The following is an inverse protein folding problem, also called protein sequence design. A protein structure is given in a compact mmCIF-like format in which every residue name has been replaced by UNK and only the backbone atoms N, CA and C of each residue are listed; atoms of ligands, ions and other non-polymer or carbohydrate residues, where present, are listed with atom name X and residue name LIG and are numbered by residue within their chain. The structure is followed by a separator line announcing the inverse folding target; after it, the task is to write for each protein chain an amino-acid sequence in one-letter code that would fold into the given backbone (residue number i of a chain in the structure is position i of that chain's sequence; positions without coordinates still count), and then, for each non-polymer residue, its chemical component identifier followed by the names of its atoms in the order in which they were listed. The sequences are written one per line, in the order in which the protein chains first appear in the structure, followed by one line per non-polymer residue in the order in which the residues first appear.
data_IF_092998932128
#
_entry.id   IF_092998932128
#
_cell.length_a   1.000
_cell.length_b   1.000
_cell.length_c   1.000
_cell.angle_alpha   90.00
_cell.angle_beta   90.00
_cell.angle_gamma   90.00
#
_symmetry.space_group_name_H-M   'P 1'
#
loop_
_entity.id
_entity.type
_entity.pdbx_description
1 polymer ?
#
# COMPACT_ATOMS: atom_id res chain seq x y z
N UNK A 1 -48.90 6.37 28.74
CA UNK A 1 -48.16 5.48 27.72
C UNK A 1 -46.45 5.32 28.48
N UNK A 2 -46.49 3.83 29.42
CA UNK A 2 -45.28 3.73 29.98
C UNK A 2 -44.10 4.03 28.94
N UNK A 3 -43.55 4.98 28.91
CA UNK A 3 -41.96 5.01 28.47
C UNK A 3 -41.25 3.95 28.83
N UNK A 4 -40.86 3.14 27.31
CA UNK A 4 -39.50 1.54 27.39
C UNK A 4 -38.57 2.19 28.17
N UNK A 5 -37.84 1.89 29.45
CA UNK A 5 -36.69 2.33 29.75
C UNK A 5 -35.88 2.34 28.51
N UNK A 6 -34.54 3.63 28.67
CA UNK A 6 -33.45 3.58 28.08
C UNK A 6 -32.77 2.93 28.06
N UNK A 7 -31.97 2.83 27.40
CA UNK A 7 -31.14 1.45 27.02
C UNK A 7 -29.91 1.61 27.91
N UNK A 8 -29.25 0.41 28.87
CA UNK A 8 -28.08 0.63 29.72
C UNK A 8 -27.02 1.06 28.64
N UNK A 9 -25.84 1.52 29.39
CA UNK A 9 -24.99 2.16 28.96
C UNK A 9 -24.15 0.99 28.21
N UNK A 10 -23.55 -0.13 28.70
CA UNK A 10 -23.19 -1.29 27.81
C UNK A 10 -24.40 -1.70 27.08
N UNK A 11 -25.23 -1.72 26.78
CA UNK A 11 -26.14 -1.96 25.45
C UNK A 11 -26.03 -0.83 24.66
N UNK A 12 -26.42 0.17 25.23
CA UNK A 12 -26.10 1.29 23.78
C UNK A 12 -24.95 1.13 23.43
N UNK A 13 -23.81 1.10 23.72
CA UNK A 13 -22.14 0.93 23.46
C UNK A 13 -22.27 -0.22 22.41
N UNK A 14 -22.57 -1.27 22.50
CA UNK A 14 -22.62 -2.38 21.66
C UNK A 14 -23.58 -2.48 20.67
N UNK A 15 -24.81 -1.56 20.59
CA UNK A 15 -25.36 -1.42 19.75
C UNK A 15 -24.56 -0.58 18.61
N UNK A 16 -24.20 0.80 19.54
CA UNK A 16 -23.68 1.89 18.63
C UNK A 16 -22.31 1.35 17.93
N UNK A 17 -22.04 0.34 18.06
CA UNK A 17 -20.53 -0.19 17.51
C UNK A 17 -21.01 -0.92 16.43
N UNK A 18 -22.28 -1.81 16.25
CA UNK A 18 -22.28 -2.68 15.30
C UNK A 18 -23.04 -1.62 14.03
N UNK A 19 -23.52 0.02 14.76
CA UNK A 19 -24.51 0.31 13.34
C UNK A 19 -23.64 0.57 12.52
N UNK A 20 -23.65 1.06 11.48
CA UNK A 20 -23.06 0.76 9.89
C UNK A 20 -22.82 2.30 10.17
N UNK A 21 -21.42 2.38 9.62
CA UNK A 21 -20.36 4.14 9.93
C UNK A 21 -21.37 5.48 9.83
N UNK A 22 -22.23 5.53 8.70
CA UNK A 22 -22.85 6.34 7.86
C UNK A 22 -23.94 6.77 8.81
N UNK A 23 -24.91 5.45 9.36
CA UNK A 23 -26.00 6.23 10.45
C UNK A 23 -25.84 6.12 11.14
N UNK A 24 -24.32 5.50 11.92
CA UNK A 24 -23.62 5.95 13.40
C UNK A 24 -23.76 7.08 13.82
N UNK A 25 -22.80 7.73 13.10
CA UNK A 25 -22.54 9.67 12.72
C UNK A 25 -23.41 10.41 12.23
N UNK A 26 -24.43 10.17 11.80
CA UNK A 26 -25.76 10.86 11.81
C UNK A 26 -26.63 10.78 13.07
N UNK A 27 -26.81 9.79 13.61
CA UNK A 27 -27.17 9.62 15.09
C UNK A 27 -26.81 10.09 15.95
N UNK A 28 -25.44 9.92 16.32
CA UNK A 28 -24.68 10.39 17.14
C UNK A 28 -24.34 12.01 16.64
N UNK A 29 -24.31 12.80 15.52
CA UNK A 29 -24.60 13.98 15.49
C UNK A 29 -25.78 14.64 16.15
N UNK A 30 -27.21 14.16 16.63
CA UNK A 30 -28.22 14.93 16.72
C UNK A 30 -28.06 14.81 18.66
N UNK A 31 -27.20 14.01 19.48
CA UNK A 31 -27.47 13.94 20.66
C UNK A 31 -26.13 14.03 21.12
N UNK A 32 -25.57 14.86 22.26
CA UNK A 32 -24.62 15.01 22.65
C UNK A 32 -23.85 13.96 23.76
N UNK A 33 -25.26 13.34 24.33
CA UNK A 33 -24.96 12.19 25.49
C UNK A 33 -24.54 10.97 24.25
N UNK A 34 -25.57 10.52 23.03
CA UNK A 34 -24.56 9.31 22.40
C UNK A 34 -23.35 10.35 21.74
N UNK A 35 -23.22 11.16 21.48
CA UNK A 35 -21.42 11.72 20.71
C UNK A 35 -20.30 11.24 22.02
N UNK A 36 -20.80 11.53 23.35
CA UNK A 36 -19.85 10.71 24.17
C UNK A 36 -19.80 9.16 24.46
N UNK A 37 -20.75 8.68 24.55
CA UNK A 37 -20.44 7.26 24.62
C UNK A 37 -19.98 6.62 23.24
N UNK A 38 -20.37 7.23 22.08
CA UNK A 38 -19.66 6.74 20.48
C UNK A 38 -18.33 7.30 20.38
N UNK A 39 -17.92 8.24 21.17
CA UNK A 39 -16.35 8.91 20.67
C UNK A 39 -15.24 7.39 22.01
N UNK A 40 -15.73 6.45 22.92
CA UNK A 40 -15.44 5.99 23.37
C UNK A 40 -15.49 4.17 22.69
N UNK A 41 -15.79 4.05 21.80
CA UNK A 41 -16.18 2.85 21.02
C UNK A 41 -15.48 3.43 19.43
N UNK A 42 -14.35 2.20 19.17
CA UNK A 42 -13.67 3.27 17.50
C UNK A 42 -14.38 2.90 16.95
N UNK A 43 -13.73 3.60 15.53
CA UNK A 43 -14.48 3.53 14.24
C UNK A 43 -14.11 2.32 13.28
N UNK A 44 -14.99 1.64 13.02
CA UNK A 44 -14.30 0.86 11.74
C UNK A 44 -15.12 1.76 10.35
N UNK A 45 -14.03 1.92 9.62
CA UNK A 45 -14.33 2.22 8.11
C UNK A 45 -13.71 1.11 7.30
N UNK A 46 -14.61 0.97 6.22
CA UNK A 46 -13.93 0.39 5.12
C UNK A 46 -12.85 1.01 3.96
N UNK A 47 -12.66 2.56 3.92
CA UNK A 47 -11.99 3.42 3.03
C UNK A 47 -11.72 4.57 3.78
N UNK A 48 -10.81 4.92 4.02
CA UNK A 48 -9.97 6.40 4.10
C UNK A 48 -9.21 6.47 2.78
N UNK A 49 -9.61 8.23 2.25
CA UNK A 49 -8.46 8.62 1.42
C UNK A 49 -8.13 10.09 1.88
N UNK A 50 -6.81 10.64 1.65
CA UNK A 50 -6.71 12.05 1.37
C UNK A 50 -5.76 12.10 0.13
N UNK A 51 -6.51 13.54 -0.34
CA UNK A 51 -6.12 13.60 -1.66
C UNK A 51 -6.26 15.19 -1.75
N UNK A 52 -4.69 15.81 -2.10
CA UNK A 52 -4.90 17.26 -1.65
C UNK A 52 -5.75 17.90 -0.54
N UNK A 53 -6.50 18.75 -0.43
CA UNK A 53 -7.51 19.33 0.50
C UNK A 53 -8.67 18.75 0.87
N UNK A 54 -8.69 17.25 0.34
CA UNK A 54 -10.25 16.29 0.21
C UNK A 54 -9.71 15.28 1.42
N UNK A 55 -10.40 15.30 2.25
CA UNK A 55 -10.57 14.04 3.46
C UNK A 55 -11.60 13.20 2.82
N UNK A 56 -11.59 11.82 2.89
CA UNK A 56 -12.41 11.11 2.62
C UNK A 56 -12.81 9.97 3.71
N UNK A 57 -14.33 9.80 3.99
CA UNK A 57 -14.03 8.51 5.15
C UNK A 57 -15.20 7.92 4.84
N UNK A 58 -15.51 6.34 4.02
CA UNK A 58 -16.02 5.70 3.63
C UNK A 58 -16.99 6.69 2.66
N UNK A 59 -18.31 7.19 2.47
CA UNK A 59 -19.33 7.55 1.64
C UNK A 59 -19.11 9.61 2.13
N UNK A 60 -18.11 9.36 3.06
CA UNK A 60 -18.42 10.95 3.67
C UNK A 60 -17.28 11.90 2.96
N UNK A 61 -16.92 13.15 2.25
CA UNK A 61 -16.29 13.91 1.79
C UNK A 61 -16.15 15.18 2.44
N UNK A 62 -15.10 15.65 3.06
CA UNK A 62 -14.66 17.15 3.57
C UNK A 62 -13.42 17.81 2.15
N UNK A 63 -13.90 18.95 2.15
CA UNK A 63 -13.07 19.49 1.15
C UNK A 63 -12.66 20.66 1.44
N UNK A 64 -11.03 21.38 1.92
CA UNK A 64 -10.86 22.49 2.56
C UNK A 64 -10.90 23.68 1.99
N UNK A 65 -11.02 23.27 0.46
CA UNK A 65 -11.34 24.60 -0.41
C UNK A 65 -12.82 24.38 -0.66
N UNK A 66 -13.56 25.76 -0.59
CA UNK A 66 -14.83 26.10 -1.47
C UNK A 66 -14.71 25.84 -2.98
N UNK A 67 -14.60 24.92 -3.58
CA UNK A 67 -15.03 24.43 -4.70
C UNK A 67 -16.11 24.49 -5.24
N UNK A 68 -16.80 26.14 -5.69
CA UNK A 68 -17.82 26.10 -5.96
C UNK A 68 -18.80 25.36 -7.19
N UNK A 69 -18.34 24.02 -7.23
CA UNK A 69 -18.93 22.95 -7.85
C UNK A 69 -19.63 22.17 -6.92
N UNK A 70 -19.41 22.20 -5.53
CA UNK A 70 -20.05 20.95 -4.38
C UNK A 70 -21.65 21.33 -4.32
N UNK A 71 -21.81 20.02 -4.31
CA UNK A 71 -23.70 20.14 -3.58
C UNK A 71 -23.72 20.66 -2.46
N UNK A 72 -24.76 21.49 -1.94
CA UNK A 72 -24.67 21.72 -0.41
C UNK A 72 -24.49 20.43 0.95
N UNK A 73 -25.13 19.47 -0.01
CA UNK A 73 -25.32 18.22 0.92
C UNK A 73 -23.88 17.21 1.35
N UNK A 74 -22.91 17.85 0.19
CA UNK A 74 -21.31 17.47 0.28
C UNK A 74 -20.79 18.28 1.21
N UNK A 75 -20.92 19.90 1.47
CA UNK A 75 -20.28 20.50 2.26
C UNK A 75 -20.92 20.40 3.92
N UNK A 76 -22.28 19.94 4.09
CA UNK A 76 -22.41 19.62 5.11
C UNK A 76 -22.07 18.21 5.54
N UNK A 77 -22.45 17.04 4.56
CA UNK A 77 -21.54 15.67 4.81
C UNK A 77 -19.92 16.24 5.74
N UNK A 78 -19.01 16.98 4.94
CA UNK A 78 -17.67 17.08 5.24
C UNK A 78 -17.60 18.20 7.01
N UNK A 79 -18.97 18.85 6.61
CA UNK A 79 -18.65 19.26 8.37
C UNK A 79 -19.27 17.85 9.60
N UNK A 80 -20.01 17.86 9.00
CA UNK A 80 -20.27 16.40 10.19
C UNK A 80 -19.01 15.59 10.25
N UNK A 81 -18.33 15.03 9.11
CA UNK A 81 -17.02 14.13 9.18
C UNK A 81 -16.02 14.55 9.79
N UNK A 82 -15.64 15.81 9.91
CA UNK A 82 -14.89 16.46 10.83
C UNK A 82 -14.76 16.67 12.14
N UNK A 83 -16.30 16.49 12.53
CA UNK A 83 -17.23 16.93 13.68
C UNK A 83 -16.91 15.64 14.59
N UNK A 84 -17.37 14.37 13.67
CA UNK A 84 -17.11 13.13 14.24
C UNK A 84 -15.69 12.85 14.52
N UNK A 85 -14.84 13.20 13.54
CA UNK A 85 -13.27 12.70 13.94
C UNK A 85 -12.62 13.41 14.97
N UNK A 86 -13.50 14.31 15.44
CA UNK A 86 -12.77 15.48 15.71
C UNK A 86 -12.66 15.38 17.71
N UNK A 87 -11.36 14.96 18.21
CA UNK A 87 -11.27 13.81 19.71
C UNK A 87 -11.32 12.43 19.58
N UNK A 88 -11.58 12.13 18.32
CA UNK A 88 -11.33 10.63 18.18
C UNK A 88 -10.08 9.84 18.59
N UNK A 89 -9.62 9.13 19.38
CA UNK A 89 -8.50 8.36 19.47
C UNK A 89 -7.66 6.99 18.68
N UNK A 90 -9.08 6.64 18.03
CA UNK A 90 -9.22 5.13 17.47
C UNK A 90 -10.19 5.09 16.61
N UNK A 91 -9.47 4.79 14.99
CA UNK A 91 -9.83 5.09 13.92
C UNK A 91 -9.26 3.51 13.24
N UNK A 92 -10.47 2.26 13.03
CA UNK A 92 -9.91 1.34 12.30
C UNK A 92 -10.06 1.64 10.62
N UNK A 93 -9.39 1.54 9.89
CA UNK A 93 -9.39 1.44 8.32
C UNK A 93 -9.19 -0.24 7.78
N UNK A 94 -9.81 -0.54 7.00
CA UNK A 94 -9.66 -1.57 6.15
C UNK A 94 -8.63 -0.77 5.05
N UNK A 95 -8.68 0.06 4.70
CA UNK A 95 -7.98 0.41 3.27
C UNK A 95 -7.79 1.95 3.63
N UNK A 96 -6.67 2.26 3.74
CA UNK A 96 -5.92 4.17 3.71
C UNK A 96 -5.19 4.26 2.19
N UNK A 97 -5.92 5.09 1.54
CA UNK A 97 -4.87 5.68 0.17
C UNK A 97 -4.32 7.41 0.40
N UNK A 98 -3.36 7.42 0.46
CA UNK A 98 -2.86 9.09 0.02
C UNK A 98 -2.42 9.26 -1.11
N UNK A 99 -2.63 10.28 -1.44
CA UNK A 99 -2.68 10.61 -3.15
C UNK A 99 -1.99 12.02 -3.17
N UNK A 100 -0.74 12.70 -3.40
CA UNK A 100 -0.21 13.70 -3.49
C UNK A 100 0.07 14.91 -2.19
N UNK A 101 0.34 13.49 -1.25
CA UNK A 101 0.34 14.16 0.26
C UNK A 101 2.05 14.43 0.43
N UNK A 102 2.44 15.91 -0.22
CA UNK A 102 4.09 16.11 -0.53
C UNK A 102 4.48 16.71 1.62
N UNK A 103 3.53 17.49 1.64
CA UNK A 103 3.62 18.37 3.29
C UNK A 103 2.68 17.94 4.68
N UNK A 104 2.58 17.85 5.98
CA UNK A 104 1.55 17.78 6.69
C UNK A 104 0.71 19.25 6.40
N UNK A 105 -0.35 18.68 5.94
CA UNK A 105 -1.71 19.25 5.41
C UNK A 105 -2.27 19.96 6.78
N UNK A 106 -2.48 21.17 7.02
CA UNK A 106 -3.57 21.62 8.07
C UNK A 106 -4.94 21.10 8.00
N UNK A 107 -4.90 19.52 8.34
CA UNK A 107 -6.53 18.97 8.51
C UNK A 107 -6.71 19.39 9.81
N UNK A 108 -7.85 19.94 9.97
CA UNK A 108 -7.54 20.25 11.72
C UNK A 108 -8.58 19.05 12.54
N UNK A 109 -7.90 18.17 12.39
CA UNK A 109 -8.09 16.70 13.29
C UNK A 109 -6.53 16.19 13.17
N UNK A 110 -6.16 15.80 14.53
CA UNK A 110 -5.10 14.85 14.04
C UNK A 110 -5.80 12.97 14.25
N UNK A 111 -4.95 12.95 12.63
CA UNK A 111 -5.34 11.28 12.41
C UNK A 111 -4.52 10.77 12.74
N UNK A 112 -5.22 9.19 13.44
CA UNK A 112 -3.96 8.13 13.89
C UNK A 112 -4.55 6.91 13.78
N UNK A 113 -4.26 6.21 12.70
CA UNK A 113 -5.26 5.12 12.20
C UNK A 113 -4.55 3.76 12.13
N UNK A 114 -5.32 2.51 12.60
CA UNK A 114 -5.13 1.74 12.88
C UNK A 114 -5.48 0.52 11.64
N UNK A 115 -4.78 0.38 10.35
CA UNK A 115 -4.83 0.29 8.93
C UNK A 115 -4.67 -1.31 8.58
N UNK A 116 -5.38 -2.06 7.73
CA UNK A 116 -5.11 -3.13 7.05
C UNK A 116 -4.25 -2.77 5.77
N UNK A 117 -4.56 -2.48 5.35
CA UNK A 117 -3.81 -1.91 3.93
C UNK A 117 -3.69 -0.97 3.41
N UNK A 118 -2.69 -0.31 3.46
CA UNK A 118 -1.96 1.16 2.99
C UNK A 118 -1.66 0.93 1.43
N UNK A 119 -2.10 2.74 0.72
CA UNK A 119 -1.91 2.53 -0.14
C UNK A 119 -1.31 4.52 -1.00
N UNK A 120 0.15 4.71 -1.74
CA UNK A 120 0.44 5.83 -1.14
C UNK A 120 0.68 6.03 -3.18
N UNK A 121 0.71 7.35 -3.43
CA UNK A 121 0.39 7.58 -4.86
C UNK A 121 1.40 9.14 -4.69
N UNK A 122 2.20 9.17 -5.05
CA UNK A 122 3.38 10.58 -5.04
C UNK A 122 2.79 11.15 -3.71
N UNK A 123 3.45 10.04 -2.70
CA UNK A 123 3.25 11.29 -1.87
C UNK A 123 4.54 10.76 -1.03
N UNK A 124 4.67 11.57 0.15
CA UNK A 124 5.85 11.59 0.95
C UNK A 124 5.91 10.52 1.94
N UNK A 125 6.53 9.25 2.34
CA UNK A 125 6.43 8.31 3.51
C UNK A 125 6.36 8.79 4.18
N UNK A 126 7.38 9.77 4.98
CA UNK A 126 7.67 10.89 5.96
C UNK A 126 6.69 11.20 6.43
N UNK A 127 5.92 12.13 5.26
CA UNK A 127 4.73 12.29 6.22
C UNK A 127 3.59 11.97 6.60
N UNK A 128 3.33 10.26 5.72
CA UNK A 128 1.68 9.57 5.45
C UNK A 128 2.32 8.91 6.94
N UNK A 129 3.58 8.26 7.10
CA UNK A 129 3.71 7.31 8.65
C UNK A 129 3.28 7.70 9.87
N UNK A 130 3.54 9.02 10.02
CA UNK A 130 3.20 9.67 11.36
C UNK A 130 1.04 9.71 11.70
N UNK A 131 0.65 9.26 10.64
CA UNK A 131 -0.66 9.19 10.40
C UNK A 131 -1.30 7.91 10.62
N UNK A 132 -0.28 7.04 10.50
CA UNK A 132 -0.65 5.29 10.87
C UNK A 132 -0.22 4.73 12.47
N UNK A 133 -1.06 4.25 12.97
CA UNK A 133 -0.63 3.42 14.48
C UNK A 133 0.25 2.39 14.19
N UNK A 134 1.30 2.34 14.55
CA UNK A 134 2.53 1.57 14.60
C UNK A 134 1.64 -0.05 15.03
N UNK A 135 0.99 0.04 15.67
CA UNK A 135 0.25 -1.19 16.23
C UNK A 135 -1.03 -1.92 14.74
N UNK A 136 -0.52 -1.25 13.67
CA UNK A 136 -1.09 -1.46 12.51
C UNK A 136 -0.41 -3.03 11.87
N UNK A 137 0.84 -2.37 12.57
CA UNK A 137 2.02 -3.79 11.55
C UNK A 137 1.95 -4.92 12.31
N UNK A 138 2.18 -6.01 11.32
CA UNK A 138 2.14 -6.21 9.82
C UNK A 138 0.90 -5.76 9.23
N UNK A 139 1.34 -4.99 8.26
CA UNK A 139 0.10 -4.36 6.87
C UNK A 139 -0.44 -6.09 6.49
N UNK A 140 -1.27 -5.67 6.03
CA UNK A 140 -1.55 -7.16 4.88
C UNK A 140 -1.00 -6.64 3.39
N UNK A 141 -0.88 -5.34 3.18
CA UNK A 141 -0.95 -4.60 1.47
C UNK A 141 0.13 -3.78 1.81
N UNK A 142 0.27 -3.02 1.26
CA UNK A 142 1.18 -1.84 1.10
C UNK A 142 1.46 -1.46 -0.60
N UNK A 143 1.02 -0.76 -1.01
CA UNK A 143 1.08 0.07 -2.65
C UNK A 143 1.65 1.18 -2.62
N UNK A 144 3.01 0.99 -3.44
CA UNK A 144 3.77 2.66 -3.11
C UNK A 144 3.94 2.87 -4.69
N UNK A 145 3.10 4.08 -4.86
CA UNK A 145 3.49 4.71 -6.46
C UNK A 145 4.31 5.62 -6.36
N UNK A 146 5.35 5.87 -7.31
CA UNK A 146 6.21 6.66 -7.12
C UNK A 146 6.21 7.48 -8.23
N UNK A 147 6.70 8.85 -7.57
CA UNK A 147 7.22 9.84 -9.00
C UNK A 147 8.34 10.64 -8.57
N UNK A 148 9.07 10.37 -7.21
CA UNK A 148 10.23 10.79 -7.15
C UNK A 148 11.13 9.71 -6.22
N UNK A 149 12.48 10.07 -5.68
CA UNK A 149 13.27 9.05 -5.55
C UNK A 149 12.77 8.96 -3.77
N UNK A 150 12.25 7.45 -3.32
CA UNK A 150 11.93 7.57 -2.07
C UNK A 150 12.70 6.38 -1.43
N UNK A 151 13.22 7.38 -0.05
CA UNK A 151 13.78 5.43 0.58
C UNK A 151 12.71 4.77 0.83
N UNK A 152 12.83 3.71 0.90
CA UNK A 152 11.77 2.71 1.41
C UNK A 152 12.35 1.58 2.40
N UNK A 153 13.58 1.94 3.28
CA UNK A 153 14.01 1.34 4.43
C UNK A 153 12.98 2.16 5.24
N UNK A 154 12.12 1.34 5.84
CA UNK A 154 11.13 1.44 6.84
C UNK A 154 10.48 0.41 7.16
N UNK A 155 10.38 0.17 8.59
CA UNK A 155 9.62 -1.08 9.09
C UNK A 155 8.40 -1.23 8.59
N UNK A 156 7.56 -0.65 8.13
CA UNK A 156 6.11 -0.63 7.65
C UNK A 156 6.05 -1.31 6.19
N UNK A 157 7.38 -1.30 5.25
CA UNK A 157 7.62 -1.81 4.01
C UNK A 157 8.23 -3.14 4.45
N UNK A 158 9.14 -3.49 5.42
CA UNK A 158 9.71 -4.32 5.67
C UNK A 158 8.97 -5.71 6.56
N UNK A 159 8.09 -5.29 7.58
CA UNK A 159 6.68 -6.22 7.96
C UNK A 159 5.41 -6.32 6.61
N UNK A 160 5.71 -5.89 6.01
CA UNK A 160 4.52 -5.84 4.98
C UNK A 160 4.35 -7.44 4.62
N UNK A 161 3.30 -8.08 4.48
CA UNK A 161 2.97 -9.54 3.74
C UNK A 161 2.93 -9.21 2.20
N UNK A 162 2.45 -8.45 1.95
CA UNK A 162 2.65 -7.85 0.39
C UNK A 162 3.28 -6.61 0.20
N UNK A 163 3.97 -5.87 -0.38
CA UNK A 163 4.32 -5.08 -1.16
C UNK A 163 4.29 -5.04 -2.35
N UNK A 164 3.69 -4.07 -3.50
CA UNK A 164 3.79 -3.72 -4.58
C UNK A 164 4.36 -1.97 -4.65
N UNK A 165 5.47 -1.74 -5.42
CA UNK A 165 5.60 -1.02 -6.12
C UNK A 165 5.27 -0.53 -7.69
N UNK A 166 4.67 0.59 -7.74
CA UNK A 166 4.50 1.06 -9.09
C UNK A 166 5.68 2.58 -9.48
N UNK A 167 6.19 2.28 -10.23
CA UNK A 167 7.93 2.68 -10.49
C UNK A 167 8.01 3.03 -12.44
N UNK A 168 8.92 3.84 -12.60
CA UNK A 168 9.24 4.25 -14.04
C UNK A 168 11.07 3.93 -14.15
N UNK A 169 11.63 3.88 -12.58
CA UNK A 169 12.95 3.35 -12.77
C UNK A 169 13.20 3.22 -11.58
N UNK A 170 13.59 1.97 -10.56
CA UNK A 170 14.12 1.88 -9.82
C UNK A 170 15.54 2.47 -9.14
N UNK A 171 16.20 2.61 -10.06
CA UNK A 171 17.38 3.78 -9.92
C UNK A 171 17.27 4.96 -9.49
N UNK A 172 16.07 5.39 -10.17
CA UNK A 172 15.92 6.56 -10.09
C UNK A 172 14.42 7.05 -8.48
N UNK A 173 13.82 6.36 -8.63
CA UNK A 173 12.92 6.08 -7.79
C UNK A 173 12.89 5.47 -6.60
N UNK A 174 13.77 4.26 -6.65
CA UNK A 174 13.71 3.42 -5.02
C UNK A 174 15.11 3.31 -4.30
N UNK A 175 14.89 3.86 -3.46
CA UNK A 175 16.40 4.02 -2.28
C UNK A 175 16.18 2.91 -1.56
N UNK A 176 17.54 2.22 -1.54
CA UNK A 176 17.66 0.81 -1.14
C UNK A 176 16.68 -0.17 -0.69
N UNK A 177 16.16 -0.36 -2.59
CA UNK A 177 15.45 -1.54 -2.45
C UNK A 177 15.98 -2.98 -2.63
N UNK A 178 17.17 -2.76 -2.42
CA UNK A 178 18.27 -4.10 -1.91
C UNK A 178 18.19 -4.18 -0.84
N UNK A 179 17.70 -3.41 -0.21
CA UNK A 179 17.66 -4.16 1.61
C UNK A 179 15.93 -4.85 1.76
N UNK A 180 15.83 -4.73 0.85
CA UNK A 180 14.00 -5.08 1.20
C UNK A 180 13.66 -6.98 1.57
N UNK A 181 13.27 -6.83 2.81
CA UNK A 181 13.44 -8.37 3.59
C UNK A 181 12.42 -8.89 2.90
N UNK A 182 11.07 -8.38 2.73
CA UNK A 182 10.12 -9.24 1.99
C UNK A 182 10.40 -10.46 1.19
N UNK A 183 9.73 -11.65 1.65
CA UNK A 183 9.68 -12.61 0.53
C UNK A 183 8.87 -12.66 -0.32
N UNK A 184 7.70 -11.65 -1.05
CA UNK A 184 7.58 -11.14 -1.69
C UNK A 184 7.21 -9.89 -2.36
N UNK A 185 7.86 -9.46 -3.23
CA UNK A 185 7.67 -8.06 -3.94
C UNK A 185 7.48 -8.00 -5.04
N UNK A 186 6.35 -6.96 -5.62
CA UNK A 186 5.64 -6.61 -6.69
C UNK A 186 6.23 -5.43 -7.47
N UNK A 187 6.74 -5.70 -8.29
CA UNK A 187 7.15 -3.96 -9.06
C UNK A 187 6.70 -3.97 -10.31
N UNK A 188 5.24 -3.22 -10.50
CA UNK A 188 4.61 -2.46 -11.84
C UNK A 188 5.60 -1.44 -12.25
N UNK A 189 5.88 -1.45 -13.70
CA UNK A 189 6.82 -1.09 -14.42
C UNK A 189 5.39 -0.08 -15.65
N UNK A 190 5.81 0.93 -16.31
CA UNK A 190 5.36 1.36 -17.03
C UNK A 190 6.45 0.93 -18.40
N UNK A 191 7.43 0.94 -18.18
CA UNK A 191 8.50 0.47 -19.27
C UNK A 191 9.62 -0.81 -18.39
N UNK A 192 9.94 -1.75 -18.73
CA UNK A 192 11.14 -2.39 -17.95
C UNK A 192 12.57 -1.87 -18.14
N UNK A 193 13.30 -1.53 -17.54
CA UNK A 193 14.91 -1.18 -17.25
C UNK A 193 15.21 -2.36 -17.03
N UNK A 194 15.50 -2.72 -18.31
CA UNK A 194 16.53 -3.77 -18.37
C UNK A 194 17.80 -3.62 -17.12
N UNK A 195 18.96 -2.91 -16.89
CA UNK A 195 19.94 -2.01 -16.51
C UNK A 195 19.22 -2.20 -14.95
N UNK A 196 17.55 -1.86 -14.37
CA UNK A 196 17.27 -2.33 -13.65
C UNK A 196 17.49 -3.71 -13.06
N UNK A 197 17.08 -4.72 -13.50
CA UNK A 197 16.85 -5.83 -13.44
C UNK A 197 18.52 -6.44 -13.44
N UNK A 198 19.12 -6.11 -14.20
CA UNK A 198 20.72 -6.34 -14.15
C UNK A 198 21.23 -6.08 -12.98
N UNK A 199 20.98 -4.81 -12.34
CA UNK A 199 21.52 -4.24 -10.96
C UNK A 199 20.91 -5.40 -9.80
N UNK A 200 20.13 -5.82 -9.73
CA UNK A 200 19.20 -6.54 -8.38
C UNK A 200 19.87 -7.86 -8.83
N UNK A 201 20.21 -8.38 -10.07
CA UNK A 201 20.14 -9.70 -10.51
C UNK A 201 22.31 -9.84 -9.28
N UNK A 202 22.69 -8.52 -10.00
CA UNK A 202 24.02 -8.60 -9.67
C UNK A 202 24.40 -8.09 -8.18
N UNK A 203 23.61 -7.38 -7.33
CA UNK A 203 23.54 -7.34 -6.42
C UNK A 203 23.05 -8.47 -5.44
N UNK A 204 21.91 -9.53 -5.91
CA UNK A 204 21.72 -10.93 -5.09
C UNK A 204 23.03 -11.88 -5.73
N UNK A 205 23.86 -11.76 -6.57
CA UNK A 205 25.19 -12.35 -7.15
C UNK A 205 25.93 -12.42 -5.71
N UNK A 206 26.33 -11.22 -5.47
CA UNK A 206 27.61 -10.23 -4.53
C UNK A 206 26.96 -10.75 -3.48
N UNK A 207 25.70 -10.45 -2.96
CA UNK A 207 25.55 -10.49 -1.61
C UNK A 207 24.71 -11.45 -0.67
N UNK A 208 24.50 -12.19 -1.33
CA UNK A 208 22.92 -13.57 -1.66
C UNK A 208 21.85 -12.74 -1.69
N UNK A 209 21.24 -13.87 -1.14
CA UNK A 209 19.28 -13.67 -0.70
C UNK A 209 18.78 -14.74 -0.33
N UNK A 210 17.97 -14.79 0.65
CA UNK A 210 17.40 -15.29 1.46
C UNK A 210 16.46 -16.47 0.36
N UNK A 211 16.65 -18.12 0.35
CA UNK A 211 16.06 -18.68 -0.02
C UNK A 211 14.03 -18.94 -0.27
N UNK A 212 13.66 -18.72 -0.74
CA UNK A 212 11.82 -18.48 -1.03
C UNK A 212 12.10 -17.04 -1.35
N UNK A 213 12.45 -16.21 -1.58
CA UNK A 213 12.42 -14.60 -1.97
C UNK A 213 12.13 -14.71 -3.65
N UNK A 214 11.13 -14.22 -3.72
CA UNK A 214 10.42 -13.92 -5.34
C UNK A 214 10.39 -12.48 -5.17
N UNK A 215 10.95 -11.91 -6.50
CA UNK A 215 10.08 -10.60 -7.05
C UNK A 215 9.56 -11.05 -8.84
N UNK A 216 8.26 -10.16 -8.65
CA UNK A 216 7.24 -10.52 -9.51
C UNK A 216 7.55 -9.03 -10.32
N UNK A 217 8.14 -8.89 -11.44
CA UNK A 217 8.23 -7.74 -12.35
C UNK A 217 7.04 -7.51 -13.68
N UNK A 218 5.74 -6.88 -13.19
CA UNK A 218 4.91 -6.68 -14.43
C UNK A 218 5.41 -5.49 -15.21
N UNK A 219 4.98 -5.39 -16.50
CA UNK A 219 5.45 -3.77 -17.40
C UNK A 219 3.86 -4.16 -18.41
N UNK A 220 3.55 -3.02 -18.70
CA UNK A 220 2.33 -2.12 -19.44
C UNK A 220 2.68 -2.39 -21.18
N UNK A 221 4.04 -1.73 -21.34
CA UNK A 221 4.67 -1.56 -22.88
C UNK A 221 5.12 -3.38 -23.32
N UNK A 222 4.71 -2.95 -24.90
CA UNK A 222 5.01 -4.04 -25.69
C UNK A 222 6.80 -4.04 -25.64
N UNK A 223 7.57 -3.94 -24.78
CA UNK A 223 9.21 -3.97 -24.90
C UNK A 223 8.69 -5.64 -25.52
N UNK A 224 9.31 -6.21 -26.54
CA UNK A 224 9.82 -8.03 -26.93
C UNK A 224 10.40 -8.28 -26.13
N UNK A 225 10.18 -9.14 -25.36
CA UNK A 225 10.20 -10.13 -24.96
C UNK A 225 11.18 -10.75 -24.79
N UNK A 226 11.52 -11.29 -26.04
CA UNK A 226 12.42 -12.50 -26.25
C UNK A 226 13.69 -11.41 -26.72
N UNK A 227 13.75 -10.24 -26.91
CA UNK A 227 15.03 -8.85 -26.62
C UNK A 227 14.88 -9.04 -25.31
N UNK A 228 14.22 -8.65 -24.43
CA UNK A 228 14.72 -8.56 -23.11
C UNK A 228 15.55 -9.77 -22.65
N UNK A 229 14.90 -11.00 -23.07
CA UNK A 229 15.33 -12.25 -22.46
C UNK A 229 16.67 -12.54 -23.29
N UNK A 230 17.14 -12.35 -24.59
CA UNK A 230 18.47 -12.47 -25.21
C UNK A 230 19.21 -11.59 -24.45
N UNK A 231 18.96 -10.01 -24.14
CA UNK A 231 19.65 -9.12 -23.77
C UNK A 231 20.38 -10.10 -22.01
N UNK A 232 19.53 -10.80 -21.36
CA UNK A 232 19.86 -11.22 -19.74
C UNK A 232 20.94 -12.45 -20.66
N UNK A 233 20.21 -13.36 -21.09
CA UNK A 233 20.88 -14.16 -21.30
C UNK A 233 22.79 -14.13 -22.25
N UNK A 234 23.14 -12.69 -22.75
CA UNK A 234 24.06 -11.76 -23.14
C UNK A 234 24.81 -11.98 -22.10
N UNK A 235 24.36 -10.78 -20.97
CA UNK A 235 25.11 -10.22 -19.75
C UNK A 235 25.32 -11.59 -18.78
N UNK A 236 24.60 -12.34 -18.39
CA UNK A 236 24.42 -13.37 -17.66
C UNK A 236 25.33 -14.88 -18.10
N UNK A 237 25.66 -14.89 -19.11
CA UNK A 237 26.12 -16.14 -19.94
C UNK A 237 27.35 -16.70 -19.51
N UNK A 238 28.08 -15.86 -18.79
CA UNK A 238 29.44 -15.88 -18.23
C UNK A 238 29.03 -16.02 -16.44
N UNK A 239 27.54 -16.35 -16.16
CA UNK A 239 28.21 -16.54 -14.56
C UNK A 239 28.04 -17.74 -14.34
N UNK A 240 28.59 -17.98 -12.77
CA UNK A 240 29.32 -18.86 -12.24
C UNK A 240 27.61 -20.03 -12.22
N UNK A 241 27.86 -20.97 -12.78
CA UNK A 241 26.61 -22.28 -12.73
C UNK A 241 25.26 -21.54 -13.32
N UNK A 242 25.71 -20.83 -14.30
CA UNK A 242 25.00 -20.40 -15.55
C UNK A 242 23.83 -21.37 -15.60
N UNK A 243 22.59 -21.58 -16.48
CA UNK A 243 22.16 -22.75 -16.84
C UNK A 243 20.75 -21.96 -17.65
N UNK A 244 20.72 -22.95 -18.83
CA UNK A 244 19.18 -22.06 -19.36
C UNK A 244 18.64 -23.21 -19.00
N UNK A 245 17.41 -22.36 -18.91
CA UNK A 245 16.26 -22.99 -18.25
C UNK A 245 14.99 -23.29 -19.09
N UNK A 246 14.22 -24.00 -19.45
CA UNK A 246 13.28 -24.33 -20.27
C UNK A 246 12.44 -24.73 -20.10
N UNK A 247 11.40 -24.62 -19.16
CA UNK A 247 9.58 -25.71 -19.24
C UNK A 247 8.32 -25.15 -19.56
N UNK A 248 7.52 -26.32 -19.66
CA UNK A 248 6.40 -26.46 -19.72
C UNK A 248 5.60 -25.48 -19.59
N UNK A 249 5.49 -24.88 -18.40
CA UNK A 249 4.90 -23.53 -17.42
C UNK A 249 6.01 -22.05 -18.25
N UNK A 250 6.81 -22.24 -18.46
CA UNK A 250 7.69 -20.76 -18.99
C UNK A 250 8.36 -20.77 -19.97
N UNK A 251 8.15 -20.03 -21.26
CA UNK A 251 8.85 -19.65 -22.40
C UNK A 251 10.13 -20.18 -22.56
N UNK A 252 11.09 -19.02 -21.58
CA UNK A 252 12.49 -18.94 -21.71
C UNK A 252 12.96 -18.47 -20.30
N UNK A 253 13.84 -19.05 -19.68
CA UNK A 253 14.69 -19.00 -18.55
C UNK A 253 16.05 -19.19 -18.76
N UNK A 254 16.36 -18.87 -17.29
CA UNK A 254 17.58 -18.97 -16.87
C UNK A 254 18.19 -19.09 -15.12
N UNK A 255 19.31 -20.16 -14.96
CA UNK A 255 19.38 -20.35 -13.66
C UNK A 255 20.82 -19.53 -13.30
N UNK A 256 21.19 -18.96 -12.35
CA UNK A 256 22.47 -18.41 -11.44
C UNK A 256 22.82 -18.92 -10.26
N UNK A 257 24.04 -19.49 -9.84
CA UNK A 257 23.91 -20.04 -8.38
C UNK A 257 24.82 -18.55 -7.91
N UNK A 258 23.83 -18.56 -6.75
CA UNK A 258 24.14 -17.98 -5.68
C UNK A 258 25.22 -17.79 -4.72
N UNK A 259 24.61 -19.40 -4.01
CA UNK A 259 25.81 -20.19 -2.78
C UNK A 259 25.92 -21.65 -3.12
N UNK A 260 26.87 -22.10 -2.27
CA UNK A 260 26.74 -23.96 -2.67
C UNK A 260 25.53 -24.33 -2.59
N UNK A 261 24.25 -23.97 -1.89
CA UNK A 261 22.71 -24.67 -1.45
C UNK A 261 21.94 -23.50 -2.32
N UNK A 262 21.83 -22.29 -2.79
CA UNK A 262 20.73 -21.54 -3.65
C UNK A 262 21.16 -21.52 -4.71
N UNK A 263 20.32 -21.37 -5.60
CA UNK A 263 20.24 -20.57 -6.80
C UNK A 263 19.38 -19.78 -7.52
N UNK A 264 19.68 -18.51 -8.09
CA UNK A 264 18.24 -17.36 -8.67
C UNK A 264 18.07 -18.27 -9.76
N UNK A 265 17.00 -18.18 -10.29
CA UNK A 265 15.55 -18.44 -11.24
C UNK A 265 15.32 -17.36 -11.40
N UNK A 266 15.30 -17.09 -13.09
CA UNK A 266 14.77 -15.78 -14.09
C UNK A 266 14.07 -16.35 -14.87
N UNK A 267 12.80 -16.06 -14.93
CA UNK A 267 11.80 -16.84 -15.59
C UNK A 267 10.88 -15.78 -16.15
N UNK A 268 10.17 -16.31 -17.20
CA UNK A 268 8.41 -15.46 -17.91
C UNK A 268 7.31 -16.72 -17.62
N UNK A 269 6.06 -15.60 -17.30
CA UNK A 269 5.83 -16.31 -17.12
C UNK A 269 4.77 -14.90 -18.44
N UNK A 270 3.65 -15.67 -18.86
CA UNK A 270 2.89 -15.36 -20.64
C UNK A 270 1.55 -14.75 -20.47
N UNK A 271 0.99 -15.48 -19.19
CA UNK A 271 -0.60 -15.06 -19.23
C UNK A 271 -1.39 -14.68 -17.48
N UNK A 272 -2.43 -13.85 -17.21
CA UNK A 272 -2.62 -13.32 -18.03
C UNK A 272 -2.07 -11.84 -18.72
N UNK A 273 -0.48 -11.62 -17.27
CA UNK A 273 0.25 -10.34 -17.82
C UNK A 273 1.47 -10.57 -18.07
N UNK A 274 2.23 -10.01 -18.48
CA UNK A 274 3.48 -10.58 -18.69
C UNK A 274 4.26 -9.95 -17.30
N UNK A 275 5.11 -11.09 -17.43
CA UNK A 275 5.65 -10.94 -16.13
C UNK A 275 6.99 -11.15 -15.93
N UNK A 276 7.81 -11.33 -15.49
CA UNK A 276 9.42 -11.53 -14.97
C UNK A 276 9.44 -12.02 -13.76
N UNK A 277 9.63 -13.11 -13.32
CA UNK A 277 10.20 -13.65 -12.36
C UNK A 277 11.60 -13.75 -12.01
N UNK A 278 11.91 -13.54 -10.67
CA UNK A 278 12.98 -13.33 -9.94
C UNK A 278 13.11 -14.58 -8.80
N UNK A 279 13.21 -15.38 -8.73
CA UNK A 279 13.06 -16.63 -7.59
C UNK A 279 14.27 -17.03 -7.28
N UNK A 280 14.24 -17.31 -5.76
CA UNK A 280 16.03 -17.82 -5.01
C UNK A 280 15.37 -19.39 -4.58
N UNK A 281 15.76 -20.33 -5.14
CA UNK A 281 15.57 -21.46 -4.83
C UNK A 281 16.99 -22.15 -4.14
#
# INVERSE_FOLDING_TARGET
MTMTPPLSYPALKSVLEYVVLEKRIHLTSRSKFLQRIDKTIPVYAKYFSLRADNLSLDCFLFTAKDKHYYLPEVEKNGKLLMSYLKGRSSINVALAVFTGVKTFQEIPVKLDFKVNKLRTYCSNLEVVLPMIDPRSLPITELSIALEEPTNVDHEIVHSAKKVSFEVNSLRNNLIGFEKLRNKTVQFEFRFLSITDVVRIIKYWIQHGKEVGTEFLISYSANSDFDKVMANFHEEFRRARGYSKEINEHFCSGFSIQLSSTSKLLVYEIKKPKYQLVLKVV
#
